data_IF_414222709011
#
_entry.id   IF_414222709011
#
_cell.length_a   1.000
_cell.length_b   1.000
_cell.length_c   1.000
_cell.angle_alpha   90.00
_cell.angle_beta   90.00
_cell.angle_gamma   90.00
#
_symmetry.space_group_name_H-M   'P 1'
#
loop_
_entity.id
_entity.type
_entity.pdbx_description
1 polymer ?
#
# COMPACT_ATOMS: atom_id res chain seq x y z
N UNK A 1 -17.45 48.04 -10.69
CA UNK A 1 -17.76 46.34 -10.12
C UNK A 1 -16.88 45.87 -9.81
N UNK A 2 -17.41 44.70 -9.10
CA UNK A 2 -16.00 44.02 -8.27
C UNK A 2 -16.70 42.55 -8.48
N UNK A 3 -16.05 41.39 -9.50
CA UNK A 3 -16.12 40.56 -9.38
C UNK A 3 -15.66 39.48 -8.26
N UNK A 4 -15.89 38.47 -7.74
CA UNK A 4 -15.30 37.76 -6.77
C UNK A 4 -15.90 36.48 -7.42
N UNK A 5 -14.57 35.56 -7.65
CA UNK A 5 -14.72 34.12 -7.74
C UNK A 5 -13.96 32.90 -6.51
N UNK A 6 -14.96 32.20 -6.19
CA UNK A 6 -14.43 31.62 -4.89
C UNK A 6 -14.00 30.26 -6.05
N UNK A 7 -13.19 30.01 -5.50
CA UNK A 7 -12.53 28.42 -6.05
C UNK A 7 -12.63 27.77 -4.88
N UNK A 8 -13.25 26.58 -4.75
CA UNK A 8 -13.62 25.68 -4.21
C UNK A 8 -12.32 24.63 -4.75
N UNK A 9 -11.44 24.45 -4.26
CA UNK A 9 -10.69 22.95 -4.08
C UNK A 9 -11.33 21.72 -3.56
N UNK A 10 -11.73 20.96 -4.28
CA UNK A 10 -12.54 19.95 -3.57
C UNK A 10 -11.32 18.62 -3.07
N UNK A 11 -11.21 18.07 -1.77
CA UNK A 11 -10.19 17.02 -1.58
C UNK A 11 -9.96 15.93 -2.70
N UNK A 12 -9.00 15.30 -2.86
CA UNK A 12 -8.50 14.43 -3.88
C UNK A 12 -9.32 13.30 -3.13
N UNK A 13 -10.00 12.42 -3.90
CA UNK A 13 -10.93 11.57 -2.97
C UNK A 13 -9.80 10.71 -3.06
N UNK A 14 -9.72 10.31 -1.74
CA UNK A 14 -9.03 9.39 -0.93
C UNK A 14 -8.35 8.03 -0.92
N UNK A 15 -7.92 7.71 -1.86
CA UNK A 15 -7.66 6.26 -2.42
C UNK A 15 -7.16 4.89 -1.29
N UNK A 16 -7.08 5.63 -0.38
CA UNK A 16 -7.14 4.57 0.90
C UNK A 16 -7.49 5.16 2.13
N UNK A 17 -8.05 3.99 3.14
CA UNK A 17 -8.83 4.19 4.07
C UNK A 17 -7.88 5.04 4.94
N UNK A 18 -8.50 5.98 5.57
CA UNK A 18 -7.87 7.15 6.53
C UNK A 18 -7.51 6.44 8.03
N UNK A 19 -7.93 5.61 8.42
CA UNK A 19 -7.45 4.69 9.47
C UNK A 19 -6.90 3.29 9.18
N UNK A 20 -5.70 3.07 8.16
CA UNK A 20 -5.00 1.75 8.51
C UNK A 20 -4.69 1.51 9.52
N UNK A 21 -5.46 -0.07 10.17
CA UNK A 21 -4.80 -0.91 10.86
C UNK A 21 -3.08 -0.79 10.83
N UNK A 22 -2.64 -0.06 11.61
CA UNK A 22 -1.32 -0.26 11.36
C UNK A 22 -0.46 -1.68 12.17
N UNK A 23 -0.63 -2.36 11.64
CA UNK A 23 -0.13 -4.01 11.62
C UNK A 23 1.29 -4.14 10.87
N UNK A 24 1.98 -3.21 11.30
CA UNK A 24 3.67 -2.91 10.77
C UNK A 24 4.20 -3.84 11.34
N UNK A 25 3.78 -4.20 12.74
CA UNK A 25 5.03 -5.46 13.25
C UNK A 25 4.37 -7.08 12.91
N UNK A 26 5.33 -7.22 11.54
CA UNK A 26 5.75 -8.25 11.35
C UNK A 26 7.06 -8.93 11.70
N UNK A 27 7.36 -8.94 12.83
CA UNK A 27 8.56 -9.47 13.37
C UNK A 27 8.72 -11.38 12.96
N UNK A 28 8.44 -11.30 11.42
CA UNK A 28 8.74 -12.46 11.15
C UNK A 28 10.36 -13.08 11.09
N UNK A 29 9.87 -14.41 11.81
CA UNK A 29 11.21 -15.00 12.40
C UNK A 29 11.87 -15.26 10.59
N UNK A 30 13.46 -15.60 10.15
CA UNK A 30 14.16 -15.64 9.06
C UNK A 30 13.50 -17.01 8.75
N UNK A 31 12.78 -17.22 7.28
CA UNK A 31 12.21 -18.59 6.74
C UNK A 31 10.60 -18.74 7.30
N UNK A 32 9.97 -17.69 7.78
CA UNK A 32 8.56 -17.11 7.78
C UNK A 32 7.99 -16.63 6.88
N UNK A 33 7.11 -16.57 6.91
CA UNK A 33 6.38 -15.21 5.57
C UNK A 33 5.88 -14.03 6.55
N UNK A 34 5.62 -12.80 5.33
CA UNK A 34 5.16 -11.63 6.23
C UNK A 34 4.57 -10.82 5.16
N UNK A 35 3.23 -10.74 5.71
CA UNK A 35 2.19 -10.38 5.11
C UNK A 35 2.15 -8.41 5.52
N UNK A 36 1.60 -7.59 4.25
CA UNK A 36 1.81 -6.28 4.79
C UNK A 36 0.40 -6.41 4.10
N UNK A 37 -0.56 -5.56 4.44
CA UNK A 37 -2.07 -5.10 4.40
C UNK A 37 -2.41 -3.52 4.26
N UNK A 38 -2.95 -3.22 3.40
CA UNK A 38 -3.76 -1.81 3.14
C UNK A 38 -5.31 -2.22 2.68
N UNK A 39 -6.22 -0.97 3.23
CA UNK A 39 -7.16 -0.76 2.49
C UNK A 39 -7.48 0.43 1.35
N UNK A 40 -8.15 0.19 0.16
CA UNK A 40 -8.46 0.95 -0.97
C UNK A 40 -9.63 1.58 -0.59
N UNK A 41 -10.00 2.40 -1.27
CA UNK A 41 -11.68 2.97 -1.23
C UNK A 41 -12.49 2.15 -1.64
N UNK A 42 -12.12 1.87 -3.22
CA UNK A 42 -12.66 1.09 -4.21
C UNK A 42 -12.30 -0.07 -4.01
N UNK A 43 -13.06 -1.01 -4.68
CA UNK A 43 -12.61 -2.47 -5.26
C UNK A 43 -11.88 -2.60 -6.20
N UNK A 44 -11.87 -2.10 -6.92
CA UNK A 44 -11.41 -1.78 -8.76
C UNK A 44 -10.37 -0.89 -8.72
N UNK A 45 -9.75 -0.95 -7.69
CA UNK A 45 -8.03 0.12 -7.35
C UNK A 45 -7.13 -0.96 -7.36
N UNK A 46 -6.22 -0.64 -8.53
CA UNK A 46 -5.11 -0.96 -8.70
C UNK A 46 -4.05 -0.61 -7.82
N UNK A 47 -3.27 -1.28 -7.26
CA UNK A 47 -2.28 -0.60 -6.25
C UNK A 47 -0.98 -1.21 -6.82
N UNK A 48 0.32 -0.62 -6.84
CA UNK A 48 1.91 -0.91 -7.01
C UNK A 48 2.09 -1.51 -5.53
N UNK A 49 3.10 -1.92 -5.37
CA UNK A 49 3.92 -2.16 -4.27
C UNK A 49 5.50 -2.32 -4.02
N UNK A 50 6.57 -1.56 -3.42
CA UNK A 50 7.36 -1.07 -3.70
C UNK A 50 7.93 -1.69 -2.37
N UNK A 51 9.68 -1.98 -2.23
CA UNK A 51 10.40 -1.79 -1.64
C UNK A 51 11.38 -1.12 -1.19
N UNK A 52 12.02 -0.12 -0.57
CA UNK A 52 12.98 0.64 -0.56
C UNK A 52 12.85 1.68 -1.63
N UNK A 53 12.20 2.34 -2.69
CA UNK A 53 11.41 2.55 -3.59
C UNK A 53 11.55 1.97 -5.15
N UNK A 54 11.53 0.95 -4.61
CA UNK A 54 11.60 -0.24 -5.46
C UNK A 54 10.28 -0.75 -6.50
N UNK A 55 9.88 -0.83 -7.64
CA UNK A 55 8.61 -1.65 -7.82
C UNK A 55 8.96 -2.83 -7.50
N UNK A 56 8.21 -3.22 -6.90
CA UNK A 56 8.05 -4.95 -6.74
C UNK A 56 7.33 -5.78 -7.96
N UNK A 57 7.23 -6.96 -8.37
CA UNK A 57 6.89 -7.76 -9.09
C UNK A 57 6.01 -9.12 -8.85
N UNK A 58 5.20 -9.68 -9.15
CA UNK A 58 4.83 -10.67 -8.53
C UNK A 58 6.05 -11.96 -8.96
N UNK A 59 6.32 -13.22 -8.13
CA UNK A 59 7.33 -13.89 -8.25
C UNK A 59 7.11 -15.36 -7.30
N UNK A 60 7.80 -16.31 -7.39
CA UNK A 60 7.58 -17.69 -6.13
C UNK A 60 7.69 -16.78 -4.63
N UNK A 61 8.60 -15.94 -4.88
CA UNK A 61 8.89 -15.00 -3.13
C UNK A 61 7.70 -13.96 -2.76
N UNK A 62 7.05 -13.26 -3.58
CA UNK A 62 6.45 -12.02 -4.07
C UNK A 62 4.90 -12.58 -4.18
N UNK A 63 4.16 -13.07 -3.37
CA UNK A 63 2.55 -12.51 -3.95
C UNK A 63 2.00 -11.26 -3.21
N UNK A 64 0.80 -11.04 -4.46
CA UNK A 64 -0.07 -9.67 -3.89
C UNK A 64 -1.37 -10.38 -4.33
N UNK A 65 -1.98 -9.94 -3.43
CA UNK A 65 -3.41 -10.42 -3.56
C UNK A 65 -4.05 -8.72 -3.48
N UNK A 66 -5.70 -9.14 -4.08
CA UNK A 66 -6.84 -8.20 -4.30
C UNK A 66 -8.12 -8.81 -3.45
N UNK A 67 -8.75 -8.62 -3.10
CA UNK A 67 -9.92 -9.01 -1.78
C UNK A 67 -11.40 -8.03 -1.88
N UNK A 68 -12.05 -7.50 -2.73
CA UNK A 68 -12.45 -6.57 -2.35
C UNK A 68 -12.11 -4.95 -1.81
N UNK A 69 -12.12 -4.36 -0.85
CA UNK A 69 -10.75 -3.13 -0.77
C UNK A 69 -9.60 -3.87 -0.24
N UNK A 70 -9.72 -4.53 0.11
CA UNK A 70 -8.15 -5.44 1.07
C UNK A 70 -6.80 -5.54 -0.20
N UNK A 71 -6.22 -5.69 0.45
CA UNK A 71 -4.51 -5.45 -0.30
C UNK A 71 -3.82 -6.07 0.40
N UNK A 72 -3.49 -7.42 0.08
CA UNK A 72 -2.06 -7.73 0.98
C UNK A 72 -1.04 -8.11 -0.10
N UNK A 73 0.71 -8.06 0.53
CA UNK A 73 1.55 -8.39 -0.30
C UNK A 73 2.21 -9.34 1.04
N UNK A 74 2.47 -10.46 0.20
CA UNK A 74 2.84 -11.26 1.18
C UNK A 74 4.25 -11.98 0.62
N UNK A 75 5.25 -12.03 1.27
CA UNK A 75 6.50 -12.18 1.22
C UNK A 75 6.72 -13.20 2.02
N UNK A 76 7.23 -14.37 1.14
CA UNK A 76 7.61 -15.91 1.59
C UNK A 76 8.86 -16.17 2.05
N UNK A 77 9.09 -16.82 2.95
CA UNK A 77 10.73 -17.04 3.21
C UNK A 77 12.08 -15.64 3.68
N UNK A 78 11.18 -14.79 4.23
CA UNK A 78 12.11 -13.79 4.54
C UNK A 78 13.21 -14.25 5.31
N UNK A 79 14.08 -12.94 5.06
CA UNK A 79 15.33 -12.99 5.32
C UNK A 79 16.47 -11.81 5.43
N UNK A 80 17.45 -11.72 5.54
CA UNK A 80 18.10 -10.52 6.30
C UNK A 80 17.77 -9.22 4.89
N UNK A 81 17.97 -10.07 3.59
CA UNK A 81 18.03 -9.05 2.41
C UNK A 81 16.19 -8.75 2.64
N UNK A 82 15.39 -8.85 3.29
CA UNK A 82 13.93 -8.73 2.61
C UNK A 82 13.92 -7.52 3.52
N UNK A 83 14.26 -6.93 4.45
CA UNK A 83 14.56 -5.84 5.48
C UNK A 83 14.53 -4.43 4.72
N UNK A 84 13.42 -3.44 5.07
CA UNK A 84 13.63 -3.03 4.46
C UNK A 84 12.13 -1.67 4.59
N UNK A 85 11.74 -0.23 3.88
CA UNK A 85 10.70 0.04 4.21
C UNK A 85 9.67 -0.27 3.05
N UNK A 86 8.46 -0.97 2.85
CA UNK A 86 7.60 -1.06 2.68
C UNK A 86 6.92 -0.15 2.20
N UNK A 87 6.21 0.32 0.35
CA UNK A 87 5.25 0.73 0.35
C UNK A 87 4.09 0.16 -0.23
N UNK A 88 2.94 0.83 -0.92
CA UNK A 88 1.97 0.44 -1.11
C UNK A 88 1.06 1.94 -1.94
N UNK A 89 1.20 1.96 -3.46
CA UNK A 89 0.59 3.28 -3.75
C UNK A 89 -0.30 2.85 -4.87
N UNK A 90 -1.22 3.89 -5.16
CA UNK A 90 -2.72 4.39 -5.82
C UNK A 90 -3.03 5.28 -5.96
N UNK A 91 -3.35 6.04 -7.38
CA UNK A 91 -4.00 6.93 -7.64
C UNK A 91 -3.36 8.60 -7.10
N UNK A 92 -1.75 7.77 -6.85
CA UNK A 92 -0.72 9.11 -6.50
C UNK A 92 -0.69 9.26 -5.02
N UNK A 93 -1.36 8.23 -4.54
CA UNK A 93 -1.12 8.53 -2.84
C UNK A 93 -0.20 6.91 -2.36
N UNK A 94 0.32 7.04 -1.67
CA UNK A 94 1.42 5.87 -1.05
C UNK A 94 0.88 5.66 1.01
N UNK A 95 0.92 4.78 1.33
CA UNK A 95 1.17 4.01 2.36
C UNK A 95 2.36 3.46 2.69
N UNK A 96 3.16 3.60 3.91
CA UNK A 96 4.49 2.97 4.25
C UNK A 96 4.33 2.18 5.23
N UNK A 97 4.88 1.30 5.38
CA UNK A 97 4.83 -0.26 6.91
C UNK A 97 6.55 0.10 6.95
#
# INVERSE_FOLDING_TARGET
>A
QKVSFHLDVAEPAAVFAKEQPARSELQAKVGASATLSCEVAQDKTEVTWYKDGKKLSASSKICMEAEGCSRRLVVQQVGKADAGEYSCEAGGQKVSF
#
